data_IF_415681134620
#
_entry.id   IF_415681134620
#
_cell.length_a   1.000
_cell.length_b   1.000
_cell.length_c   1.000
_cell.angle_alpha   90.00
_cell.angle_beta   90.00
_cell.angle_gamma   90.00
#
_symmetry.space_group_name_H-M   'P 1'
#
loop_
_entity.id
_entity.type
_entity.pdbx_description
1 polymer ?
#
# COMPACT_ATOMS: atom_id res chain seq x y z
N UNK A 1 9.31 33.48 12.83
CA UNK A 1 8.21 32.89 13.95
C UNK A 1 7.15 32.56 13.74
N UNK A 2 6.51 33.63 13.28
CA UNK A 2 5.16 33.12 11.76
C UNK A 2 5.29 31.54 11.09
N UNK A 3 5.98 32.06 10.61
CA UNK A 3 6.54 30.76 8.91
C UNK A 3 6.84 29.31 10.27
N UNK A 4 7.11 29.06 10.90
CA UNK A 4 7.07 28.25 12.07
C UNK A 4 6.02 27.89 12.44
N UNK A 5 5.02 28.74 12.87
CA UNK A 5 3.25 28.56 13.22
C UNK A 5 2.81 27.74 12.15
N UNK A 6 2.94 28.79 11.11
CA UNK A 6 2.08 27.96 9.80
C UNK A 6 2.63 26.83 8.89
N UNK A 7 3.58 26.40 9.18
CA UNK A 7 4.08 25.30 9.15
C UNK A 7 3.70 24.09 10.15
N UNK A 8 3.97 24.70 11.16
CA UNK A 8 3.17 23.41 12.34
C UNK A 8 1.92 23.29 12.30
N UNK A 9 1.14 24.30 12.13
CA UNK A 9 -0.51 24.33 11.48
C UNK A 9 -0.62 23.79 10.37
N UNK A 10 0.26 23.83 8.92
CA UNK A 10 -0.18 22.81 8.10
C UNK A 10 0.24 21.04 8.19
N UNK A 11 1.14 20.67 9.14
CA UNK A 11 1.60 19.56 9.81
C UNK A 11 0.11 18.80 10.37
N UNK A 12 -0.07 19.83 11.13
CA UNK A 12 -1.49 19.20 11.99
C UNK A 12 -2.75 19.52 11.61
N UNK A 13 -3.25 20.54 10.09
CA UNK A 13 -4.02 20.25 9.34
C UNK A 13 -3.71 19.08 8.08
N UNK A 14 -2.52 18.65 8.07
CA UNK A 14 -2.17 17.31 6.99
C UNK A 14 -2.26 16.07 8.11
N UNK A 15 -2.48 15.54 9.04
CA UNK A 15 -2.96 14.82 10.07
C UNK A 15 -3.99 14.39 10.43
N UNK A 16 -4.65 16.04 10.08
CA UNK A 16 -6.29 15.55 10.10
C UNK A 16 -6.83 14.96 8.81
N UNK A 17 -6.82 15.55 7.93
CA UNK A 17 -6.82 15.28 6.10
C UNK A 17 -6.48 13.68 6.13
N UNK A 18 -5.35 13.02 6.69
CA UNK A 18 -4.97 11.72 7.22
C UNK A 18 -5.96 10.78 7.71
N UNK A 19 -6.59 11.38 8.97
CA UNK A 19 -7.48 11.09 9.45
C UNK A 19 -8.27 10.68 9.39
N UNK A 20 -9.16 11.87 8.48
CA UNK A 20 -10.59 11.98 7.76
C UNK A 20 -10.49 10.87 5.82
N UNK A 21 -9.24 10.68 5.56
CA UNK A 21 -9.15 9.84 4.54
C UNK A 21 -9.43 8.70 4.57
N UNK A 22 -8.25 8.91 5.96
CA UNK A 22 -8.70 6.81 6.69
C UNK A 22 -9.60 6.48 6.84
N UNK A 23 -10.27 7.19 8.27
CA UNK A 23 -11.61 6.81 8.12
C UNK A 23 -12.90 7.31 7.17
N UNK A 24 -13.07 7.94 6.57
CA UNK A 24 -14.41 8.31 5.72
C UNK A 24 -14.01 7.53 4.53
N UNK A 25 -12.60 7.80 3.78
CA UNK A 25 -12.46 6.93 2.56
C UNK A 25 -11.66 5.66 1.92
N UNK A 26 -11.14 5.38 3.40
CA UNK A 26 -10.64 4.01 3.23
C UNK A 26 -11.60 3.39 4.50
N UNK A 27 -12.15 3.73 5.43
CA UNK A 27 -13.47 2.81 5.98
C UNK A 27 -14.45 2.89 5.84
N UNK A 28 -14.57 3.92 4.85
CA UNK A 28 -16.41 3.99 4.69
C UNK A 28 -17.60 3.58 5.34
N UNK A 29 -18.63 3.29 5.63
CA UNK A 29 -19.89 2.93 5.60
C UNK A 29 -20.31 2.89 4.35
N UNK A 30 -20.42 1.23 3.79
CA UNK A 30 -21.09 1.20 2.65
C UNK A 30 -20.86 1.48 0.97
N UNK A 31 -19.77 1.98 0.75
CA UNK A 31 -19.75 1.73 -0.58
C UNK A 31 -19.32 0.01 -0.99
N UNK A 32 -20.21 -0.85 -1.70
CA UNK A 32 -20.21 -1.73 -2.14
C UNK A 32 -18.42 -2.30 -2.49
N UNK A 33 -18.14 -3.49 -2.36
CA UNK A 33 -16.55 -3.53 -2.94
C UNK A 33 -16.47 -2.87 -4.72
N UNK A 34 -17.56 -3.11 -5.20
CA UNK A 34 -17.72 -2.78 -6.52
C UNK A 34 -17.72 -1.30 -7.30
N UNK A 35 -17.95 -0.31 -6.25
CA UNK A 35 -18.67 0.69 -6.31
C UNK A 35 -17.24 1.98 -6.44
N UNK A 36 -16.40 1.35 -5.27
CA UNK A 36 -15.50 2.59 -5.24
C UNK A 36 -13.95 1.63 -5.48
N UNK A 37 -14.15 0.89 -6.12
CA UNK A 37 -12.65 0.03 -6.27
C UNK A 37 -10.76 0.31 -5.81
N UNK A 38 -11.24 1.53 -6.12
CA UNK A 38 -10.17 2.30 -5.43
C UNK A 38 -9.49 2.73 -4.40
N UNK A 39 -10.83 2.85 -3.52
CA UNK A 39 -10.71 3.41 -1.84
C UNK A 39 -11.11 2.30 -1.17
N UNK A 40 -11.79 1.62 -1.93
CA UNK A 40 -12.20 0.26 -0.56
C UNK A 40 -11.02 -0.35 -0.52
N UNK A 41 -9.71 -0.53 -1.27
CA UNK A 41 -8.75 -1.37 -1.71
C UNK A 41 -8.48 -1.30 -0.15
N UNK A 42 -8.18 0.02 1.18
CA UNK A 42 -7.62 -0.42 1.90
C UNK A 42 -8.01 -1.13 3.52
N UNK A 43 -9.39 -0.84 3.37
CA UNK A 43 -10.12 -2.16 3.87
C UNK A 43 -10.07 -3.45 3.45
N UNK A 44 -9.94 -3.63 2.13
CA UNK A 44 -9.87 -5.06 1.68
C UNK A 44 -8.89 -5.95 1.63
N UNK A 45 -7.80 -4.84 0.88
CA UNK A 45 -6.66 -5.25 0.47
C UNK A 45 -5.86 -5.08 1.60
N UNK A 46 -5.25 -4.02 2.08
CA UNK A 46 -4.15 -4.00 2.99
C UNK A 46 -4.69 -4.96 4.29
N UNK A 47 -5.86 -4.57 5.21
CA UNK A 47 -5.69 -5.07 6.78
C UNK A 47 -6.53 -6.75 5.90
N UNK A 48 -6.99 -7.44 5.02
CA UNK A 48 -6.26 -8.96 4.59
C UNK A 48 -4.95 -9.22 4.63
N UNK A 49 -4.18 -8.14 4.01
CA UNK A 49 -2.76 -9.10 3.83
C UNK A 49 -2.05 -8.54 4.87
N UNK A 50 -2.56 -7.61 6.03
CA UNK A 50 -1.61 -7.55 7.00
C UNK A 50 -2.37 -7.96 8.44
N UNK A 51 -3.47 -8.33 8.36
CA UNK A 51 -4.22 -8.94 9.41
C UNK A 51 -2.75 -9.48 10.57
N UNK A 52 -2.94 -9.24 11.83
CA UNK A 52 -2.15 -9.24 12.83
C UNK A 52 -1.74 -10.19 13.41
N UNK A 53 -2.40 -11.49 13.28
CA UNK A 53 -2.03 -12.75 13.61
C UNK A 53 -1.50 -13.29 12.98
N UNK A 54 -1.56 -13.39 11.58
CA UNK A 54 -1.40 -14.43 10.45
C UNK A 54 -0.44 -13.78 9.14
N UNK A 55 -0.96 -12.96 9.04
CA UNK A 55 -0.33 -11.96 7.74
C UNK A 55 0.98 -11.89 7.85
N UNK A 56 1.77 -11.15 9.10
CA UNK A 56 2.86 -10.79 9.62
C UNK A 56 4.26 -11.87 9.21
N UNK A 57 3.98 -12.91 9.58
CA UNK A 57 5.44 -14.05 9.32
C UNK A 57 4.75 -14.74 8.39
N UNK A 58 3.65 -14.58 7.16
CA UNK A 58 3.51 -15.03 5.68
C UNK A 58 4.48 -14.11 4.79
N UNK A 59 3.94 -12.61 5.08
CA UNK A 59 4.11 -11.05 4.65
C UNK A 59 5.72 -11.31 4.47
N UNK A 60 6.24 -11.83 5.26
CA UNK A 60 7.76 -11.93 5.12
C UNK A 60 8.45 -12.33 4.11
N UNK A 61 7.75 -13.36 3.32
CA UNK A 61 8.22 -13.88 1.64
C UNK A 61 7.50 -13.09 0.86
N UNK A 62 6.08 -12.79 1.02
CA UNK A 62 5.62 -12.86 -0.52
C UNK A 62 5.26 -10.97 -0.31
N UNK A 63 5.47 -10.15 0.61
CA UNK A 63 5.20 -8.73 0.74
C UNK A 63 6.70 -8.29 0.77
N UNK A 64 7.52 -8.75 0.46
CA UNK A 64 9.06 -8.33 -0.27
C UNK A 64 8.66 -8.37 -2.07
N UNK A 65 7.57 -8.94 -2.60
CA UNK A 65 7.46 -8.84 -4.04
C UNK A 65 6.45 -7.99 -4.08
N UNK A 66 4.90 -7.88 -3.93
CA UNK A 66 3.69 -7.01 -3.66
C UNK A 66 4.02 -5.81 -3.21
N UNK A 67 4.83 -4.84 -3.91
CA UNK A 67 4.82 -3.20 -3.69
C UNK A 67 3.06 -3.17 -3.18
N UNK A 68 2.14 -3.59 -1.65
CA UNK A 68 0.92 -3.57 -2.12
C UNK A 68 0.83 -1.85 -1.51
N UNK A 69 0.61 -1.19 -2.96
CA UNK A 69 0.29 -0.12 -2.97
C UNK A 69 -0.73 0.63 -2.26
N UNK A 70 -0.35 0.76 -0.93
CA UNK A 70 -0.69 1.58 0.12
C UNK A 70 -0.83 3.43 -0.45
N UNK A 71 -0.78 3.57 -2.04
CA UNK A 71 -1.32 4.35 -1.79
C UNK A 71 -2.76 4.42 -2.17
N UNK A 72 -3.19 4.84 -1.23
CA UNK A 72 -4.25 5.73 -1.57
C UNK A 72 -4.07 6.90 -2.89
N UNK A 73 -4.39 6.52 -3.94
CA UNK A 73 -4.07 6.51 -5.31
C UNK A 73 -3.41 8.23 -4.79
N UNK A 74 -1.95 8.37 -5.13
CA UNK A 74 -1.49 9.54 -4.70
C UNK A 74 -1.91 11.10 -5.76
N UNK A 75 -2.53 10.80 -6.20
CA UNK A 75 -3.99 11.34 -7.05
C UNK A 75 -4.73 11.99 -6.21
N UNK A 76 -5.30 11.43 -5.27
CA UNK A 76 -7.06 11.58 -4.58
C UNK A 76 -6.47 12.58 -3.33
N UNK A 77 -5.21 11.70 -3.14
CA UNK A 77 -4.28 13.12 -1.61
C UNK A 77 -3.65 14.02 -2.86
N UNK A 78 -3.29 14.34 -3.65
CA UNK A 78 -2.52 15.18 -4.29
C UNK A 78 -3.99 16.14 -4.73
N UNK A 79 -4.69 15.35 -4.85
CA UNK A 79 -5.98 16.25 -5.39
C UNK A 79 -6.66 17.42 -4.31
N UNK A 80 -7.06 16.25 -3.09
CA UNK A 80 -7.65 16.62 -2.12
C UNK A 80 -6.48 17.91 -1.47
N UNK A 81 -5.37 17.55 -1.43
CA UNK A 81 -4.46 18.31 -0.86
C UNK A 81 -4.24 19.99 -1.48
N UNK A 82 -4.41 19.89 -3.08
CA UNK A 82 -4.48 21.30 -3.87
C UNK A 82 -5.80 21.82 -3.59
N UNK A 83 -7.03 21.09 -3.35
CA UNK A 83 -7.95 21.73 -2.76
C UNK A 83 -8.43 22.63 -1.05
N UNK A 84 -7.47 21.51 -0.89
CA UNK A 84 -7.44 22.38 1.34
C UNK A 84 -6.06 23.23 1.08
N UNK A 85 -5.40 23.27 0.40
CA UNK A 85 -4.31 24.14 0.06
C UNK A 85 -5.12 25.20 -0.75
N UNK A 86 -5.36 25.24 -1.79
CA UNK A 86 -6.47 26.31 -2.32
C UNK A 86 -7.72 27.27 -1.70
N UNK A 87 -7.60 26.80 -0.97
CA UNK A 87 -9.16 27.39 0.52
C UNK A 87 -8.56 27.40 1.61
N UNK A 88 -7.16 27.26 1.89
CA UNK A 88 -6.31 27.92 2.98
C UNK A 88 -5.14 29.13 2.36
N UNK A 89 -4.78 29.30 0.94
CA UNK A 89 -4.37 29.94 0.38
C UNK A 89 -5.34 31.51 0.20
N UNK A 90 -6.48 31.27 0.22
CA UNK A 90 -7.62 32.20 -0.29
C UNK A 90 -7.41 33.75 0.28
N UNK A 91 -7.87 33.31 2.36
CA UNK A 91 -7.48 34.04 2.72
C UNK A 91 -6.35 35.14 2.56
N UNK A 92 -4.90 34.60 2.48
CA UNK A 92 -3.57 35.52 2.58
C UNK A 92 -3.59 36.09 1.08
N UNK A 93 -4.38 35.58 0.06
CA UNK A 93 -4.24 36.05 -1.68
C UNK A 93 -5.51 37.40 -1.32
N UNK A 94 -6.01 37.34 -0.58
CA UNK A 94 -7.24 38.30 -0.43
C UNK A 94 -6.57 39.63 0.26
N UNK A 95 -5.81 39.37 1.27
CA UNK A 95 -5.51 39.87 2.61
C UNK A 95 -3.75 40.99 1.80
N UNK A 96 -3.12 40.22 1.32
CA UNK A 96 -1.77 40.51 0.52
C UNK A 96 -1.66 40.05 -0.87
N UNK A 97 -2.15 40.87 -1.61
CA UNK A 97 -1.20 40.18 -3.00
C UNK A 97 -0.21 40.10 -3.34
N UNK A 98 1.26 40.97 -2.65
CA UNK A 98 2.36 40.96 -3.16
C UNK A 98 3.24 39.85 -2.57
N UNK A 99 2.27 39.44 -1.13
CA UNK A 99 3.18 38.68 0.28
C UNK A 99 2.65 37.31 0.11
N UNK A 100 1.46 37.01 -0.15
CA UNK A 100 0.57 35.63 -0.11
C UNK A 100 1.77 34.70 -0.44
N UNK A 101 2.39 34.72 -1.48
CA UNK A 101 3.34 33.32 -1.57
C UNK A 101 3.85 33.10 -0.55
N UNK A 102 4.39 33.57 0.33
CA UNK A 102 5.82 33.54 1.35
C UNK A 102 4.91 32.35 2.70
N UNK A 103 3.92 33.47 3.53
CA UNK A 103 3.10 32.10 4.72
C UNK A 103 2.20 31.24 3.80
N UNK A 104 2.06 31.07 2.36
CA UNK A 104 1.20 29.93 2.08
C UNK A 104 2.15 28.56 1.51
N UNK A 105 3.69 29.45 1.16
CA UNK A 105 4.50 28.09 1.21
C UNK A 105 4.97 27.51 2.37
N UNK A 106 4.93 28.34 3.86
CA UNK A 106 4.93 27.59 4.90
C UNK A 106 4.35 26.58 5.41
N UNK A 107 2.97 26.79 5.20
CA UNK A 107 1.85 26.15 5.34
C UNK A 107 1.19 24.80 4.84
N UNK A 108 2.17 24.98 3.20
CA UNK A 108 2.04 23.92 2.53
C UNK A 108 3.37 22.71 2.67
N UNK A 109 4.00 23.41 2.73
CA UNK A 109 5.45 22.67 3.48
C UNK A 109 5.22 21.70 4.77
N UNK A 110 4.25 22.28 5.54
CA UNK A 110 3.37 21.57 6.77
C UNK A 110 3.20 20.46 6.42
N UNK A 111 2.19 20.60 5.12
CA UNK A 111 0.84 20.05 4.72
C UNK A 111 1.50 18.85 3.90
N UNK A 112 2.70 18.96 3.44
CA UNK A 112 3.11 17.90 2.54
C UNK A 112 4.09 16.66 3.26
N UNK A 113 4.69 17.95 4.18
CA UNK A 113 5.60 17.02 5.48
C UNK A 113 4.45 15.86 6.21
N UNK A 114 3.44 16.39 6.80
CA UNK A 114 2.88 15.36 7.33
C UNK A 114 1.99 14.33 6.21
N UNK A 115 2.14 14.75 4.61
CA UNK A 115 1.40 13.42 3.64
C UNK A 115 2.75 12.64 3.93
N UNK A 116 3.86 12.87 3.10
CA UNK A 116 5.14 12.15 3.21
C UNK A 116 5.64 11.31 4.55
N UNK A 117 5.42 11.79 5.68
CA UNK A 117 5.37 11.38 6.99
C UNK A 117 4.40 10.25 7.75
N UNK A 118 2.87 10.76 6.85
CA UNK A 118 2.12 9.39 6.73
C UNK A 118 2.46 8.23 5.85
N UNK A 119 2.57 8.15 5.25
CA UNK A 119 3.06 7.04 3.94
C UNK A 119 4.47 6.45 4.33
N UNK A 120 5.46 7.01 4.85
CA UNK A 120 6.70 6.47 5.38
C UNK A 120 6.49 6.02 6.92
N UNK A 121 5.64 6.55 7.64
CA UNK A 121 5.42 5.77 8.94
C UNK A 121 4.23 4.84 8.33
N UNK A 122 3.30 4.53 7.95
CA UNK A 122 1.97 3.71 7.71
C UNK A 122 3.15 2.68 6.65
N UNK A 123 3.90 3.05 6.01
CA UNK A 123 4.87 1.09 5.53
C UNK A 123 5.96 0.67 6.72
N UNK A 124 6.34 1.64 7.29
CA UNK A 124 7.15 1.40 8.59
C UNK A 124 6.19 0.46 9.33
N UNK A 125 5.05 0.75 9.96
CA UNK A 125 4.33 0.04 10.52
C UNK A 125 4.34 -1.13 10.08
N UNK A 126 4.34 -1.96 8.80
CA UNK A 126 3.98 -3.39 8.34
C UNK A 126 5.76 -3.84 7.68
N UNK A 127 6.46 -3.03 7.66
CA UNK A 127 8.03 -3.44 7.02
C UNK A 127 8.72 -3.66 8.13
N UNK A 128 9.83 -4.45 7.97
CA UNK A 128 10.90 -4.05 9.09
C UNK A 128 12.29 -3.08 8.81
N UNK A 129 11.77 -2.33 9.87
CA UNK A 129 12.47 -0.84 10.42
C UNK A 129 13.83 -1.07 11.05
N UNK A 130 14.83 -0.12 10.56
CA UNK A 130 16.17 0.22 11.35
C UNK A 130 16.10 -0.20 12.45
N UNK A 131 17.12 -1.49 13.44
CA UNK A 131 17.04 -1.52 14.84
C UNK A 131 16.92 -0.18 15.61
N UNK A 132 17.66 0.64 15.07
CA UNK A 132 17.65 1.87 15.94
C UNK A 132 16.43 3.17 16.01
N UNK A 133 15.35 2.70 14.86
CA UNK A 133 14.58 3.65 14.85
C UNK A 133 13.13 2.32 15.77
N UNK A 134 13.22 0.74 15.67
CA UNK A 134 12.52 0.46 16.28
C UNK A 134 12.35 0.51 18.21
N UNK A 135 13.91 0.86 18.75
CA UNK A 135 14.02 0.60 19.92
C UNK A 135 13.22 2.19 20.42
N UNK A 136 13.00 3.03 19.60
CA UNK A 136 12.28 4.31 20.24
C UNK A 136 10.75 3.97 20.38
N UNK A 137 10.80 4.58 21.92
CA UNK A 137 9.62 4.54 22.69
C UNK A 137 8.06 5.14 21.41
N UNK A 138 8.22 6.19 21.18
CA UNK A 138 7.62 6.77 20.39
C UNK A 138 6.97 5.81 19.05
N UNK A 139 8.07 5.22 18.64
CA UNK A 139 7.69 4.55 17.36
C UNK A 139 7.28 3.19 18.10
N UNK A 140 7.13 2.60 18.74
CA UNK A 140 6.42 1.86 19.51
C UNK A 140 5.56 1.66 19.84
N UNK A 141 4.67 2.78 20.80
CA UNK A 141 3.81 3.47 20.95
C UNK A 141 2.87 3.32 19.26
N UNK A 142 3.54 4.34 18.47
CA UNK A 142 2.30 4.50 17.15
C UNK A 142 2.43 2.98 16.15
N UNK A 143 3.30 2.20 16.51
CA UNK A 143 2.87 0.93 15.91
C UNK A 143 2.09 -0.10 16.35
N UNK A 144 2.20 -0.02 17.66
CA UNK A 144 0.95 -0.33 18.65
C UNK A 144 -0.20 -0.26 18.43
N UNK A 145 -0.16 0.72 18.34
CA UNK A 145 -1.57 1.96 18.01
C UNK A 145 -2.23 1.61 16.46
N UNK A 146 -1.33 1.42 16.09
CA UNK A 146 -1.84 1.12 14.48
C UNK A 146 -2.31 -0.62 14.06
N UNK A 147 -1.14 -1.52 14.74
CA UNK A 147 -1.52 -2.34 14.74
C UNK A 147 -3.32 -2.86 16.00
N UNK A 148 -3.13 -2.54 16.59
CA UNK A 148 -4.74 -2.70 17.30
C UNK A 148 -6.18 -2.17 16.21
N UNK A 149 -5.82 -1.10 15.29
CA UNK A 149 -6.32 -0.66 14.05
C UNK A 149 -6.71 -1.95 13.09
N UNK A 150 -5.66 -2.60 13.19
CA UNK A 150 -5.59 -4.27 12.24
C UNK A 150 -6.40 -4.94 13.07
N UNK A 151 -6.39 -5.08 14.13
CA UNK A 151 -7.33 -6.11 14.60
C UNK A 151 -9.08 -5.46 14.82
N UNK A 152 -9.08 -4.27 15.07
CA UNK A 152 -10.29 -3.53 14.98
C UNK A 152 -10.53 -2.31 14.16
N UNK A 153 -10.82 -2.99 12.64
CA UNK A 153 -10.89 -2.01 11.84
C UNK A 153 -12.13 -0.61 11.73
N UNK A 154 -12.68 -0.62 12.51
CA UNK A 154 -13.22 0.70 13.10
C UNK A 154 -13.23 1.48 14.25
N UNK A 155 -11.66 1.35 14.48
CA UNK A 155 -11.14 2.24 15.64
C UNK A 155 -9.96 2.83 14.85
N UNK A 156 -8.87 3.46 15.74
CA UNK A 156 -7.45 4.27 15.68
C UNK A 156 -7.64 4.65 14.22
N UNK A 157 -8.04 5.49 13.58
CA UNK A 157 -7.64 5.40 12.51
C UNK A 157 -6.45 6.51 12.45
N UNK A 158 -6.00 7.70 13.52
CA UNK A 158 -4.96 8.56 12.80
C UNK A 158 -3.45 7.47 12.96
N UNK A 159 -2.93 7.68 11.78
CA UNK A 159 -1.26 6.82 11.60
C UNK A 159 -0.24 8.11 12.07
N UNK A 160 -0.51 9.18 11.94
CA UNK A 160 0.81 9.77 12.13
C UNK A 160 1.05 10.28 13.71
N UNK A 161 -0.28 10.70 14.08
CA UNK A 161 -0.62 11.34 15.31
C UNK A 161 -2.01 10.66 16.31
N UNK A 162 -2.05 9.95 17.48
CA UNK A 162 -3.29 9.67 17.75
C UNK A 162 -4.10 10.79 18.26
N UNK A 163 -3.60 11.91 17.74
CA UNK A 163 -4.56 13.04 18.62
C UNK A 163 -5.85 13.33 18.03
N UNK A 164 -5.92 12.97 16.76
CA UNK A 164 -7.21 12.56 16.02
C UNK A 164 -8.19 11.82 16.47
N UNK A 165 -7.37 10.58 16.97
CA UNK A 165 -8.53 9.57 17.71
C UNK A 165 -9.05 9.82 18.90
N UNK A 166 -7.95 10.59 19.85
CA UNK A 166 -8.59 10.86 20.96
C UNK A 166 -9.90 12.15 20.81
N UNK A 167 -9.40 13.05 19.95
CA UNK A 167 -10.78 14.63 19.49
C UNK A 167 -12.29 14.10 19.03
N UNK A 168 -12.09 12.66 18.60
CA UNK A 168 -12.81 12.27 17.96
C UNK A 168 -13.54 11.13 18.39
N UNK A 169 -13.03 10.73 19.28
CA UNK A 169 -13.44 8.94 20.28
C UNK A 169 -13.23 7.74 19.55
N UNK A 170 -12.74 7.72 18.54
CA UNK A 170 -12.12 6.68 17.63
C UNK A 170 -11.40 5.78 18.82
N UNK A 171 -10.55 5.87 19.65
CA UNK A 171 -9.30 5.18 20.35
C UNK A 171 -10.06 3.83 20.75
N UNK A 172 -11.15 3.69 20.64
CA UNK A 172 -11.64 2.18 21.47
C UNK A 172 -12.75 1.84 19.89
N UNK A 173 -13.26 0.84 19.75
CA UNK A 173 -14.10 0.45 18.65
C UNK A 173 -15.57 1.04 18.89
N UNK A 174 -16.66 1.09 17.93
CA UNK A 174 -17.70 1.31 18.20
C UNK A 174 -18.39 0.36 18.80
N UNK A 175 -18.10 -0.93 19.18
CA UNK A 175 -19.11 -1.91 19.68
C UNK A 175 -18.91 -1.52 21.38
N UNK A 176 -17.43 -0.75 21.84
CA UNK A 176 -17.54 -0.16 22.97
C UNK A 176 -18.29 0.80 23.76
N UNK A 177 -18.00 2.31 22.80
CA UNK A 177 -18.57 3.10 22.75
C UNK A 177 -19.98 2.95 23.09
N UNK A 178 -20.96 1.92 22.61
CA UNK A 178 -22.27 1.90 23.43
C UNK A 178 -21.88 1.90 24.86
N UNK A 179 -23.15 3.48 25.24
CA UNK A 179 -22.88 3.30 26.98
C UNK A 179 -23.35 1.66 27.61
N UNK A 180 -23.19 1.71 28.63
CA UNK A 180 -23.54 0.35 29.14
C UNK A 180 -24.49 0.66 29.97
N UNK A 181 -25.52 1.68 29.77
CA UNK A 181 -26.50 2.86 30.32
C UNK A 181 -27.87 2.45 29.09
N UNK A 182 -28.77 0.88 29.29
CA UNK A 182 -29.90 0.89 30.13
C UNK A 182 -30.51 -0.28 29.29
N UNK A 183 -30.19 -0.76 30.26
CA UNK A 183 -30.83 -2.72 30.25
C UNK A 183 -31.22 -2.66 31.78
N UNK A 184 -31.32 -1.82 32.48
CA UNK A 184 -31.75 -1.93 34.08
C UNK A 184 -33.16 -2.21 33.61
N UNK A 185 -33.96 -3.34 34.50
CA UNK A 185 -35.71 -3.42 34.36
C UNK A 185 -36.39 -3.25 33.29
N UNK A 186 -36.14 -3.79 32.34
CA UNK A 186 -37.71 -5.18 32.04
C UNK A 186 -37.47 -6.42 32.30
N UNK A 187 -38.21 -6.69 33.37
CA UNK A 187 -38.87 -8.13 34.11
C UNK A 187 -39.16 -9.10 32.83
N UNK A 188 -37.98 -9.86 32.64
CA UNK A 188 -37.91 -11.54 32.09
C UNK A 188 -39.03 -12.14 31.72
N UNK A 189 -40.70 -11.78 31.38
CA UNK A 189 -41.27 -12.52 31.13
C UNK A 189 -41.17 -13.91 30.46
N UNK A 190 -41.14 -15.12 31.41
CA UNK A 190 -40.67 -16.35 31.10
C UNK A 190 -41.68 -17.09 29.76
N UNK A 191 -41.29 -16.47 28.41
CA UNK A 191 -41.55 -17.21 27.42
C UNK A 191 -41.28 -18.42 27.18
N UNK A 192 -41.10 -19.65 27.99
CA UNK A 192 -41.00 -20.90 27.49
C UNK A 192 -41.51 -21.07 26.00
N UNK A 193 -40.66 -21.67 25.67
CA UNK A 193 -40.71 -22.79 24.10
C UNK A 193 -40.95 -21.97 22.49
N UNK A 194 -39.10 -21.87 22.64
CA UNK A 194 -38.92 -22.03 20.81
C UNK A 194 -37.73 -22.38 20.62
N UNK A 195 -37.27 -23.92 20.51
CA UNK A 195 -36.45 -24.38 19.89
C UNK A 195 -36.06 -24.08 18.33
N UNK A 196 -35.23 -23.00 18.39
CA UNK A 196 -34.65 -22.65 17.23
C UNK A 196 -33.29 -23.40 17.08
N UNK A 197 -33.05 -24.01 15.78
CA UNK A 197 -31.18 -24.84 15.33
C UNK A 197 -30.58 -23.43 15.09
N UNK A 198 -29.83 -23.23 15.95
CA UNK A 198 -29.24 -22.15 15.47
C UNK A 198 -27.57 -23.35 14.66
N UNK A 199 -27.35 -24.17 14.09
CA UNK A 199 -26.05 -24.45 13.01
C UNK A 199 -25.40 -22.75 12.29
N UNK A 200 -24.87 -22.43 13.74
CA UNK A 200 -24.21 -21.38 13.40
C UNK A 200 -23.17 -20.97 12.12
N UNK A 201 -23.44 -19.47 11.89
CA UNK A 201 -22.34 -19.43 10.60
C UNK A 201 -20.97 -19.73 10.96
N UNK A 202 -20.33 -19.75 12.17
CA UNK A 202 -19.07 -20.49 12.74
C UNK A 202 -19.04 -21.60 12.57
N UNK A 203 -19.96 -22.80 12.51
CA UNK A 203 -19.75 -24.20 12.60
C UNK A 203 -19.65 -24.33 10.71
N UNK A 204 -20.55 -23.75 9.92
CA UNK A 204 -20.83 -24.14 8.44
C UNK A 204 -19.21 -23.53 7.81
N UNK A 205 -18.61 -22.45 8.19
CA UNK A 205 -17.23 -21.25 8.35
C UNK A 205 -15.91 -22.76 9.08
N UNK A 206 -16.47 -23.45 9.86
CA UNK A 206 -15.66 -24.35 10.40
C UNK A 206 -15.26 -25.44 9.99
N UNK A 207 -16.16 -26.03 9.34
CA UNK A 207 -15.98 -27.25 8.22
C UNK A 207 -15.56 -26.64 6.82
N UNK A 208 -15.76 -25.79 6.25
CA UNK A 208 -15.18 -25.37 5.08
C UNK A 208 -14.10 -25.50 5.13
N UNK A 209 -13.46 -24.61 6.02
CA UNK A 209 -12.08 -24.12 6.53
C UNK A 209 -11.35 -25.77 6.96
N UNK A 210 -11.66 -26.73 8.00
CA UNK A 210 -10.85 -27.70 7.68
C UNK A 210 -11.00 -28.68 6.48
N UNK A 211 -11.99 -28.78 5.49
CA UNK A 211 -11.51 -29.32 4.10
C UNK A 211 -10.51 -28.81 3.55
N UNK A 212 -10.48 -27.25 3.83
CA UNK A 212 -9.34 -26.67 2.93
C UNK A 212 -7.81 -27.33 3.48
N UNK A 213 -7.80 -27.33 4.86
CA UNK A 213 -6.80 -27.59 5.37
C UNK A 213 -5.83 -29.41 5.05
N UNK A 214 -6.90 -29.88 4.64
CA UNK A 214 -6.59 -31.51 4.04
C UNK A 214 -6.09 -31.61 2.89
N UNK A 215 -5.28 -30.50 2.19
CA UNK A 215 -4.96 -30.42 0.85
C UNK A 215 -3.86 -29.70 0.27
N UNK A 216 -3.50 -28.93 1.40
CA UNK A 216 -2.50 -27.94 1.51
C UNK A 216 -1.11 -28.62 1.88
N UNK A 217 -0.13 -29.58 0.71
CA UNK A 217 0.92 -29.87 0.90
C UNK A 217 1.91 -28.60 1.47
N UNK A 218 2.54 -29.13 2.87
CA UNK A 218 3.38 -28.40 3.31
C UNK A 218 4.64 -27.97 2.52
N UNK A 219 5.02 -26.31 2.50
CA UNK A 219 5.91 -26.13 1.70
C UNK A 219 7.24 -26.61 2.01
N UNK A 220 7.95 -27.20 0.83
CA UNK A 220 9.69 -27.48 1.52
C UNK A 220 10.25 -26.55 2.36
N UNK A 221 11.00 -26.83 3.67
CA UNK A 221 11.63 -26.11 4.08
C UNK A 221 12.65 -25.34 2.50
N UNK A 222 12.58 -24.10 2.79
CA UNK A 222 13.93 -23.40 1.53
C UNK A 222 15.21 -23.79 1.86
N UNK A 223 16.14 -24.56 0.82
CA UNK A 223 17.36 -25.14 0.75
C UNK A 223 18.32 -24.42 1.36
N UNK A 224 18.53 -24.81 2.41
CA UNK A 224 20.23 -24.32 3.33
C UNK A 224 20.85 -23.35 1.47
N UNK A 225 22.13 -22.24 2.03
CA UNK A 225 22.86 -21.82 1.56
C UNK A 225 24.17 -23.14 0.48
N UNK A 226 24.18 -23.86 1.63
CA UNK A 226 25.00 -25.11 0.77
C UNK A 226 24.27 -26.20 0.21
N UNK A 227 23.13 -26.70 0.32
CA UNK A 227 22.14 -26.93 -0.65
C UNK A 227 22.31 -26.69 -2.14
N UNK A 228 21.88 -25.52 -2.38
CA UNK A 228 21.91 -24.38 -3.64
C UNK A 228 22.99 -24.71 -4.65
N UNK A 229 23.79 -24.21 -3.78
CA UNK A 229 25.47 -24.70 -4.34
C UNK A 229 25.63 -25.72 -4.88
N UNK A 230 25.31 -26.77 -4.26
CA UNK A 230 25.45 -28.38 -4.35
C UNK A 230 24.61 -29.06 -5.95
N UNK A 231 23.28 -28.38 -5.86
CA UNK A 231 22.31 -27.96 -7.05
C UNK A 231 23.11 -27.84 -8.45
N UNK A 232 23.49 -26.14 -8.23
CA UNK A 232 24.13 -25.51 -9.10
C UNK A 232 25.53 -26.19 -9.82
N UNK A 233 26.41 -26.60 -8.72
CA UNK A 233 27.55 -27.48 -9.33
C UNK A 233 26.90 -28.82 -9.92
N UNK A 234 26.03 -29.58 -9.21
CA UNK A 234 25.38 -30.78 -10.49
C UNK A 234 24.48 -30.72 -11.49
N UNK A 235 23.93 -29.20 -11.65
CA UNK A 235 23.07 -29.04 -13.15
C UNK A 235 24.47 -28.44 -13.77
N UNK A 236 25.76 -27.75 -13.55
CA UNK A 236 27.10 -27.42 -14.19
C UNK A 236 27.86 -28.44 -14.63
N UNK A 237 27.44 -29.72 -14.12
CA UNK A 237 28.27 -31.01 -14.14
C UNK A 237 27.47 -32.08 -14.90
N UNK A 238 26.03 -31.33 -15.51
CA UNK A 238 25.32 -32.74 -16.49
C UNK A 238 25.69 -32.31 -17.42
N UNK A 239 25.62 -33.46 -18.45
CA UNK A 239 26.78 -34.01 -19.50
C UNK A 239 25.58 -32.94 -20.91
N UNK A 240 25.79 -32.08 -21.47
CA UNK A 240 25.18 -31.27 -22.10
C UNK A 240 25.08 -32.72 -23.63
N UNK A 241 24.00 -32.96 -23.59
CA UNK A 241 23.56 -33.85 -24.58
C UNK A 241 23.29 -32.99 -25.90
N UNK A 242 24.42 -33.26 -26.82
CA UNK A 242 24.41 -32.53 -27.86
C UNK A 242 22.91 -33.04 -28.78
N UNK A 243 22.29 -31.83 -28.90
CA UNK A 243 21.47 -31.93 -29.62
C UNK A 243 21.73 -31.69 -31.26
N UNK A 244 21.27 -32.61 -32.09
CA UNK A 244 21.67 -32.94 -33.32
C UNK A 244 21.25 -31.75 -34.29
N UNK A 245 22.82 -31.24 -34.54
CA UNK A 245 22.80 -30.16 -35.79
C UNK A 245 22.29 -30.65 -37.03
N UNK A 246 21.08 -30.31 -37.49
CA UNK A 246 20.38 -30.75 -38.81
C UNK A 246 19.11 -29.72 -39.10
N UNK A 247 19.87 -27.96 -39.44
CA UNK A 247 19.57 -27.20 -39.83
C UNK A 247 20.23 -26.47 -41.21
N UNK A 248 20.03 -26.64 -42.30
CA UNK A 248 20.69 -26.38 -43.26
C UNK A 248 20.93 -24.53 -43.66
N UNK A 249 22.08 -23.94 -43.84
CA UNK A 249 21.70 -22.58 -43.77
C UNK A 249 21.33 -21.99 -45.34
N UNK A 250 20.69 -21.13 -45.27
CA UNK A 250 21.02 -20.45 -46.82
C UNK A 250 21.50 -19.00 -46.63
N UNK A 251 22.06 -18.77 -47.70
CA UNK A 251 23.09 -16.89 -47.11
C UNK A 251 21.43 -15.91 -47.47
N UNK A 252 22.33 -14.88 -46.51
CA UNK A 252 21.37 -13.72 -47.21
C UNK A 252 22.78 -12.65 -46.95
N UNK A 253 22.34 -11.89 -48.17
CA UNK A 253 23.94 -10.83 -48.58
C UNK A 253 23.92 -9.75 -47.79
N UNK A 254 25.11 -9.33 -47.63
CA UNK A 254 25.13 -8.23 -47.01
C UNK A 254 25.25 -7.14 -47.85
N UNK A 255 24.34 -5.82 -47.20
CA UNK A 255 24.18 -4.41 -47.78
C UNK A 255 25.36 -3.41 -47.26
N UNK A 256 26.42 -2.60 -47.97
CA UNK A 256 27.35 -1.89 -47.08
C UNK A 256 26.95 -0.66 -47.09
N UNK A 257 27.66 -0.31 -45.85
CA UNK A 257 27.17 0.62 -45.03
C UNK A 257 28.76 1.84 -45.35
N UNK A 258 28.01 2.97 -45.80
CA UNK A 258 29.55 3.90 -46.07
C UNK A 258 30.29 4.81 -45.30
N UNK A 259 31.63 4.60 -44.80
CA UNK A 259 32.60 5.18 -44.03
C UNK A 259 32.46 6.56 -44.36
N UNK A 260 32.38 7.52 -43.48
CA UNK A 260 32.49 9.12 -43.32
C UNK A 260 34.16 9.34 -42.45
N UNK A 261 34.32 10.50 -42.96
CA UNK A 261 35.68 10.90 -42.36
C UNK A 261 35.88 11.97 -41.49
N UNK A 262 37.27 12.02 -40.65
CA UNK A 262 37.05 12.96 -39.59
C UNK A 262 37.71 14.01 -40.34
N UNK A 263 37.82 14.98 -40.35
CA UNK A 263 38.58 16.47 -40.06
C UNK A 263 38.23 16.96 -39.27
N UNK A 264 39.60 17.66 -39.05
CA UNK A 264 39.63 18.78 -38.01
C UNK A 264 39.21 20.08 -38.55
N UNK A 265 38.59 21.23 -37.46
CA UNK A 265 39.05 22.45 -37.38
C UNK A 265 38.74 23.43 -36.40
N UNK A 266 39.37 23.93 -35.20
CA UNK A 266 39.35 25.80 -34.89
C UNK A 266 38.62 25.79 -34.27
N UNK A 267 38.43 26.00 -32.76
CA UNK A 267 37.58 27.80 -32.01
C UNK A 267 36.89 28.35 -32.39
N UNK A 268 35.85 28.50 -31.34
CA UNK A 268 35.49 29.44 -30.96
C UNK A 268 34.66 29.29 -29.05
N UNK A 269 34.54 30.82 -28.39
CA UNK A 269 34.29 30.41 -26.96
C UNK A 269 32.23 31.04 -27.70
N UNK A 270 32.07 30.58 -26.69
CA UNK A 270 30.41 31.02 -26.73
C UNK A 270 29.86 30.36 -25.62
N UNK A 271 29.50 31.04 -24.45
CA UNK A 271 28.30 30.90 -23.17
C UNK A 271 26.96 29.82 -23.56
N UNK A 272 26.33 29.26 -23.48
CA UNK A 272 25.01 29.32 -22.37
C UNK A 272 24.63 28.10 -22.06
N UNK A 273 24.29 27.60 -21.25
CA UNK A 273 23.73 26.25 -20.88
C UNK A 273 22.18 26.28 -21.00
N UNK A 274 21.48 25.50 -22.09
CA UNK A 274 19.77 25.41 -21.79
C UNK A 274 19.92 23.96 -22.11
N UNK A 275 19.51 23.35 -21.21
CA UNK A 275 19.56 21.63 -21.03
C UNK A 275 17.70 21.55 -21.37
N UNK A 276 17.77 20.78 -22.91
CA UNK A 276 16.60 20.48 -23.35
C UNK A 276 16.74 19.13 -23.38
N UNK A 277 15.84 18.17 -22.09
CA UNK A 277 15.44 16.89 -22.11
C UNK A 277 13.95 17.23 -22.73
N UNK A 278 14.20 15.85 -23.77
CA UNK A 278 13.32 15.53 -24.57
C UNK A 278 12.93 13.95 -24.32
N UNK A 279 11.74 13.86 -24.32
CA UNK A 279 11.02 12.63 -23.85
C UNK A 279 11.42 11.50 -24.87
N UNK A 280 11.66 10.27 -23.74
CA UNK A 280 11.56 8.59 -24.88
C UNK A 280 10.69 7.85 -23.88
N UNK A 281 9.80 7.71 -23.18
CA UNK A 281 8.97 6.30 -22.64
C UNK A 281 8.41 5.21 -24.08
N UNK A 282 9.41 4.33 -24.04
CA UNK A 282 8.60 3.57 -24.87
C UNK A 282 7.81 2.32 -23.90
N UNK A 283 6.54 2.14 -24.17
CA UNK A 283 5.62 1.57 -23.44
C UNK A 283 5.00 0.21 -24.38
N UNK A 284 6.11 -0.23 -24.51
CA UNK A 284 5.42 -2.17 -24.69
C UNK A 284 5.83 -2.52 -23.82
N UNK A 285 4.29 -2.38 -23.35
CA UNK A 285 2.96 -3.33 -22.22
C UNK A 285 2.81 -4.61 -23.01
N UNK A 286 3.60 -6.37 -23.00
CA UNK A 286 3.31 -7.15 -23.23
C UNK A 286 2.39 -7.70 -22.33
N UNK A 287 0.90 -7.54 -22.77
CA UNK A 287 -0.45 -8.50 -22.44
C UNK A 287 0.30 -9.95 -21.92
N UNK A 288 0.67 -10.38 -20.68
CA UNK A 288 0.54 -11.74 -20.82
C UNK A 288 -1.04 -12.24 -19.90
N UNK A 289 -1.42 -12.80 -21.02
CA UNK A 289 -3.38 -13.54 -21.21
C UNK A 289 -3.00 -14.44 -20.10
N UNK A 290 -3.54 -14.62 -18.96
CA UNK A 290 -3.89 -15.64 -18.39
C UNK A 290 -4.77 -16.27 -19.30
N UNK A 291 -4.36 -17.84 -19.84
CA UNK A 291 -5.53 -18.63 -20.15
C UNK A 291 -5.77 -19.11 -19.03
N UNK A 292 -7.36 -19.37 -19.06
CA UNK A 292 -8.13 -20.30 -18.29
C UNK A 292 -8.52 -21.75 -19.14
N UNK A 293 -8.16 -22.58 -18.78
CA UNK A 293 -7.95 -23.59 -19.21
C UNK A 293 -9.16 -24.34 -18.84
N UNK A 294 -10.53 -24.50 -19.72
CA UNK A 294 -11.06 -25.00 -19.09
C UNK A 294 -11.33 -26.53 -18.99
N UNK A 295 -11.85 -27.00 -18.29
CA UNK A 295 -11.49 -28.63 -17.90
C UNK A 295 -12.94 -28.78 -18.40
N UNK A 296 -13.24 -29.68 -18.96
CA UNK A 296 -14.03 -30.57 -19.69
C UNK A 296 -14.51 -31.48 -19.04
N UNK A 297 -15.50 -31.81 -18.16
CA UNK A 297 -16.35 -33.11 -17.88
C UNK A 297 -16.36 -33.68 -19.16
N UNK A 298 -16.02 -34.88 -19.42
CA UNK A 298 -16.54 -36.07 -20.04
C UNK A 298 -16.89 -37.10 -19.36
N UNK A 299 -18.79 -36.82 -19.28
CA UNK A 299 -19.35 -38.18 -18.81
C UNK A 299 -19.53 -39.44 -19.75
N UNK A 300 -19.04 -40.42 -20.01
CA UNK A 300 -19.47 -41.65 -20.70
C UNK A 300 -18.18 -42.86 -20.34
#
# INVERSE_FOLDING_TARGET
MLYLVLFLAGLLLGSLADYLIHRFVGHGPGAPASKAPLLSRHGQVHHVVFNARRGMAAARGEARRSHIHLQFSAFVILLLLIVIAGAALLPFSLADRENWFKPSAALMAGLFTALISYDALHRMHHSAVPRWIARTPLYRQLREWHYEHHEDPDSRFAVLLPLWDYVFFTQHGLAEAAPAGRAEDEPVEESQGRTRPTTSMRALLRDTMMAADAEVAEPEPPKSKRERRKEAKAEAAAPRTKLGTGVSARPVTNTTAPKTRSGASSRSAGKTTGAKWLNVMDTSADAGGIQVKAVKDEED
#
